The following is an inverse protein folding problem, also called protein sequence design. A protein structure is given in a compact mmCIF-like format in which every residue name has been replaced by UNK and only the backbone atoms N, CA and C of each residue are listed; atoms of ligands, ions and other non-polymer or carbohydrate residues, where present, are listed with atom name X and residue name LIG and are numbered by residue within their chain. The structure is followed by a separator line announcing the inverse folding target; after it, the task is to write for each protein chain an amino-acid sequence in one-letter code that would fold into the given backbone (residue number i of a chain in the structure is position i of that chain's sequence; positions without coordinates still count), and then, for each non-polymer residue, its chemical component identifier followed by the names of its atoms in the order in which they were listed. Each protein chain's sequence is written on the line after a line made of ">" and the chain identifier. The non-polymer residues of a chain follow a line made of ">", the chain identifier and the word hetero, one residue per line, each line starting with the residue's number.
data_IF_389907448985
#
_entry.id   IF_389907448985
#
_cell.length_a   1.000
_cell.length_b   1.000
_cell.length_c   1.000
_cell.angle_alpha   90.00
_cell.angle_beta   90.00
_cell.angle_gamma   90.00
#
_symmetry.space_group_name_H-M   'P 1'
#
loop_
_entity.id
_entity.type
_entity.pdbx_description
1 polymer ?
#
# COMPACT_ATOMS: atom_id res chain seq x y z
N UNK A 1 35.76 9.29 -22.37
CA UNK A 1 35.22 10.48 -21.20
C UNK A 1 35.13 9.64 -20.00
N UNK A 2 36.20 9.86 -19.15
CA UNK A 2 36.42 9.28 -17.97
C UNK A 2 34.35 9.60 -17.19
N UNK A 3 34.11 8.76 -16.60
CA UNK A 3 32.41 8.14 -16.39
C UNK A 3 32.21 9.31 -14.75
N UNK A 4 31.74 10.43 -15.19
CA UNK A 4 31.21 10.88 -13.46
C UNK A 4 30.09 10.21 -12.95
N UNK A 5 30.48 9.74 -11.58
CA UNK A 5 29.32 9.64 -10.56
C UNK A 5 28.75 10.79 -9.69
N UNK A 6 27.26 10.98 -10.08
CA UNK A 6 26.91 12.36 -9.12
C UNK A 6 26.30 11.41 -7.63
N UNK A 7 26.83 12.24 -6.69
CA UNK A 7 26.74 11.68 -5.01
C UNK A 7 25.82 12.81 -4.78
N UNK A 8 24.80 12.57 -3.71
CA UNK A 8 24.52 13.25 -2.85
C UNK A 8 25.67 14.53 -1.94
N UNK A 9 25.32 15.70 -2.33
CA UNK A 9 26.37 16.38 -1.61
C UNK A 9 26.40 17.00 -0.11
N UNK A 10 25.50 16.47 0.52
CA UNK A 10 25.22 16.36 2.01
C UNK A 10 25.29 14.95 2.46
N UNK A 11 24.81 13.86 2.19
CA UNK A 11 24.98 12.55 2.14
C UNK A 11 25.01 11.67 1.05
N UNK A 12 26.20 11.38 1.23
CA UNK A 12 27.10 10.80 0.08
C UNK A 12 26.25 9.59 0.33
N UNK A 13 26.16 9.06 1.21
CA UNK A 13 25.73 7.50 2.09
C UNK A 13 24.67 7.67 3.16
N UNK A 14 24.11 6.69 3.11
CA UNK A 14 22.77 6.98 3.96
C UNK A 14 22.81 5.13 4.76
N UNK A 15 23.09 5.01 5.90
CA UNK A 15 22.94 4.36 6.60
C UNK A 15 21.32 3.54 7.06
N UNK A 16 21.16 2.60 6.32
CA UNK A 16 19.84 2.14 6.50
C UNK A 16 19.24 1.51 8.10
N UNK A 17 18.05 1.66 8.49
CA UNK A 17 17.42 0.67 9.67
C UNK A 17 17.55 -0.38 9.12
N UNK A 18 18.18 -1.40 9.87
CA UNK A 18 18.26 -2.95 9.64
C UNK A 18 17.06 -3.47 10.40
N UNK A 19 15.82 -2.79 9.76
CA UNK A 19 14.43 -3.53 10.43
C UNK A 19 13.56 -4.14 8.94
N UNK A 20 12.91 -5.28 9.23
CA UNK A 20 11.27 -5.74 8.12
C UNK A 20 10.41 -4.27 8.44
N UNK A 21 10.40 -4.07 7.19
CA UNK A 21 9.23 -2.66 6.53
C UNK A 21 7.88 -2.61 7.86
N UNK A 22 7.46 -4.01 8.18
CA UNK A 22 6.54 -3.97 9.41
C UNK A 22 7.12 -3.57 10.45
N UNK A 23 7.90 -3.92 11.35
CA UNK A 23 8.73 -3.38 12.25
C UNK A 23 9.17 -1.91 12.22
N UNK A 24 9.74 -1.69 11.28
CA UNK A 24 9.96 -0.04 10.90
C UNK A 24 8.14 0.79 11.41
N UNK A 25 7.40 0.47 10.36
CA UNK A 25 6.24 1.20 11.01
C UNK A 25 5.31 0.98 12.19
N UNK A 26 5.37 -0.42 12.80
CA UNK A 26 4.78 -0.73 13.72
C UNK A 26 5.67 -0.73 15.02
N UNK A 27 6.95 -0.93 15.44
CA UNK A 27 7.37 -1.10 16.39
C UNK A 27 8.43 0.01 16.70
N UNK A 28 9.05 0.15 15.34
CA UNK A 28 10.65 1.03 15.39
C UNK A 28 10.05 2.95 16.51
N UNK A 29 10.51 3.37 16.91
CA UNK A 29 11.08 4.50 17.77
C UNK A 29 10.86 5.99 16.40
N UNK A 30 11.56 5.47 15.38
CA UNK A 30 11.33 6.31 13.79
C UNK A 30 9.79 6.72 13.02
N UNK A 31 9.55 5.60 14.20
CA UNK A 31 7.72 5.84 13.28
C UNK A 31 6.92 6.66 14.52
N UNK A 32 6.26 7.77 13.85
CA UNK A 32 6.20 8.83 14.69
C UNK A 32 4.92 8.59 14.81
N UNK A 33 3.65 8.36 14.19
CA UNK A 33 2.73 7.64 14.40
C UNK A 33 2.56 6.84 15.70
N UNK A 34 1.48 7.33 16.70
CA UNK A 34 0.95 6.35 17.93
C UNK A 34 0.24 5.45 17.97
N UNK A 35 -0.38 4.57 19.06
CA UNK A 35 -1.29 3.61 18.74
C UNK A 35 -3.07 4.30 18.15
N UNK A 36 -3.24 5.61 19.02
CA UNK A 36 -4.30 6.37 18.92
C UNK A 36 -4.33 7.27 17.48
N UNK A 37 -3.31 7.52 16.86
CA UNK A 37 -2.90 8.11 15.34
C UNK A 37 -4.38 7.31 14.44
N UNK A 38 -4.81 8.43 13.58
CA UNK A 38 -6.17 8.31 12.71
C UNK A 38 -5.09 7.93 11.35
N UNK A 39 -4.80 6.90 11.17
CA UNK A 39 -4.05 6.31 9.86
C UNK A 39 -4.93 6.80 8.32
N UNK A 40 -6.33 6.11 8.56
CA UNK A 40 -7.39 5.94 7.58
C UNK A 40 -8.66 6.31 7.80
N UNK A 41 -8.74 7.09 7.23
CA UNK A 41 -10.05 7.84 7.42
C UNK A 41 -11.11 8.05 5.69
N UNK A 42 -12.26 7.22 5.81
CA UNK A 42 -13.46 6.98 4.45
C UNK A 42 -13.50 9.12 4.13
N UNK A 43 -13.96 9.17 3.03
CA UNK A 43 -14.70 10.86 2.54
C UNK A 43 -15.35 10.99 2.97
N UNK A 44 -16.59 9.99 2.45
CA UNK A 44 -18.04 10.08 2.50
C UNK A 44 -18.42 9.96 3.83
N UNK A 45 -17.66 8.63 4.84
CA UNK A 45 -18.11 8.76 6.18
C UNK A 45 -16.85 8.85 6.94
N UNK A 46 -16.87 9.89 7.83
CA UNK A 46 -15.85 10.22 8.75
C UNK A 46 -15.43 9.51 10.03
N UNK A 47 -16.64 9.04 10.83
CA UNK A 47 -16.61 8.25 11.11
C UNK A 47 -16.36 6.57 10.96
N UNK A 48 -15.93 6.62 9.65
CA UNK A 48 -15.26 5.10 9.61
C UNK A 48 -13.76 5.24 9.13
N UNK A 49 -13.06 5.13 10.06
CA UNK A 49 -11.76 5.20 10.64
C UNK A 49 -10.66 4.04 11.07
N UNK A 50 -9.78 4.55 10.59
CA UNK A 50 -8.83 3.11 11.66
C UNK A 50 -7.36 3.78 11.50
N UNK A 51 -7.07 3.73 13.49
CA UNK A 51 -5.84 3.96 14.02
C UNK A 51 -5.08 2.80 14.03
N UNK A 52 -3.48 2.84 13.97
CA UNK A 52 -2.27 2.62 14.00
C UNK A 52 -3.00 1.46 15.11
N UNK A 53 -3.58 1.14 15.86
CA UNK A 53 -3.48 0.14 16.96
C UNK A 53 -4.49 -0.84 16.29
N UNK A 54 -5.81 -0.29 15.73
CA UNK A 54 -6.28 -1.12 14.54
C UNK A 54 -5.85 -1.60 13.35
N UNK A 55 -5.00 -0.77 12.59
CA UNK A 55 -4.12 -0.70 11.71
C UNK A 55 -2.99 -2.43 11.95
N UNK A 56 -2.36 -2.61 12.84
CA UNK A 56 -2.14 -3.72 13.64
C UNK A 56 -2.91 -4.86 13.59
N UNK A 57 -4.04 -4.78 14.33
CA UNK A 57 -5.11 -5.66 14.99
C UNK A 57 -5.10 -6.67 13.58
N UNK A 58 -5.67 -5.82 12.91
CA UNK A 58 -6.33 -5.89 11.31
C UNK A 58 -5.26 -6.90 10.66
N UNK A 59 -3.99 -6.03 10.25
CA UNK A 59 -2.79 -6.98 9.71
C UNK A 59 -2.68 -8.36 10.32
N UNK A 60 -2.17 -8.26 12.00
CA UNK A 60 -2.72 -9.75 12.19
C UNK A 60 -3.48 -10.76 11.95
N UNK A 61 -4.54 -10.66 12.18
CA UNK A 61 -6.07 -11.18 12.30
C UNK A 61 -6.21 -11.33 10.49
N UNK A 62 -5.93 -10.85 9.72
CA UNK A 62 -5.36 -11.02 7.95
C UNK A 62 -4.55 -11.66 7.44
N UNK A 63 -3.27 -11.44 8.52
CA UNK A 63 -2.40 -12.49 8.23
C UNK A 63 -2.35 -14.28 8.54
N UNK A 64 -3.20 -14.16 9.62
CA UNK A 64 -3.97 -14.98 10.05
C UNK A 64 -4.89 -16.51 9.54
N UNK A 65 -5.66 -15.41 9.14
CA UNK A 65 -6.75 -16.43 7.94
C UNK A 65 -5.61 -16.62 6.87
N UNK A 66 -5.04 -15.29 5.70
CA UNK A 66 -4.51 -16.13 5.05
C UNK A 66 -3.36 -17.02 4.91
N UNK A 67 -2.85 -17.47 6.23
CA UNK A 67 -2.15 -18.63 6.19
C UNK A 67 -2.30 -19.53 6.63
N UNK A 68 -3.80 -19.88 7.63
CA UNK A 68 -3.81 -20.83 8.05
C UNK A 68 -5.42 -21.18 7.00
N UNK A 69 -5.83 -20.29 6.06
CA UNK A 69 -7.23 -21.09 5.14
C UNK A 69 -6.80 -20.88 4.02
N UNK A 70 -5.79 -20.16 3.90
CA UNK A 70 -5.23 -20.07 1.88
C UNK A 70 -3.52 -20.70 1.66
N UNK A 71 -2.86 -20.78 3.02
CA UNK A 71 -1.59 -21.37 3.25
C UNK A 71 -0.63 -20.49 2.88
N UNK A 72 -0.86 -19.26 2.37
CA UNK A 72 -0.13 -18.18 2.59
C UNK A 72 1.39 -18.08 3.24
N UNK A 73 2.46 -18.05 2.54
CA UNK A 73 3.72 -18.33 3.81
C UNK A 73 3.97 -19.84 4.15
N UNK A 74 3.03 -20.73 4.06
CA UNK A 74 2.98 -22.13 4.98
C UNK A 74 4.32 -22.45 4.34
N UNK A 75 4.81 -22.78 2.92
CA UNK A 75 5.79 -23.24 2.23
C UNK A 75 6.83 -22.78 2.27
N UNK A 76 7.45 -21.51 3.22
CA UNK A 76 8.05 -20.67 3.37
C UNK A 76 7.98 -19.27 3.24
N UNK A 77 8.74 -18.08 3.45
CA UNK A 77 7.93 -16.49 3.01
C UNK A 77 8.02 -16.33 1.88
N UNK A 78 7.68 -15.45 1.37
CA UNK A 78 7.91 -14.59 0.08
C UNK A 78 7.91 -15.32 -1.20
N UNK A 79 6.97 -16.30 -1.19
CA UNK A 79 7.01 -17.53 -2.17
C UNK A 79 5.61 -17.10 -2.86
N UNK A 80 4.29 -17.20 -2.08
CA UNK A 80 3.31 -16.97 -2.31
C UNK A 80 2.83 -15.38 -3.10
N UNK A 81 2.30 -15.51 -4.25
CA UNK A 81 2.11 -13.82 -4.76
C UNK A 81 0.45 -14.04 -4.73
N UNK A 82 -0.14 -12.99 -3.78
CA UNK A 82 -1.09 -12.43 -3.70
C UNK A 82 -1.51 -11.25 -4.42
N UNK A 83 -2.80 -11.14 -5.39
CA UNK A 83 -2.39 -9.90 -6.66
C UNK A 83 -3.67 -9.01 -5.38
N UNK A 84 -3.81 -8.14 -5.47
CA UNK A 84 -4.65 -7.09 -5.10
C UNK A 84 -5.12 -6.25 -6.12
N UNK A 85 -6.51 -6.16 -6.46
CA UNK A 85 -7.02 -5.44 -7.30
C UNK A 85 -8.09 -4.33 -6.51
N UNK A 86 -7.61 -3.38 -6.24
CA UNK A 86 -8.73 -2.51 -4.71
C UNK A 86 -8.15 -0.95 -5.21
N UNK A 87 -9.61 0.10 -4.94
CA UNK A 87 -9.23 1.32 -4.87
C UNK A 87 -9.62 2.24 -3.79
N UNK A 88 -9.77 2.95 -2.99
CA UNK A 88 -10.43 3.94 -2.57
C UNK A 88 -10.62 3.40 -1.24
N UNK A 89 -10.29 2.55 -0.44
CA UNK A 89 -10.93 1.98 0.68
C UNK A 89 -10.16 1.99 1.89
N UNK A 90 -10.77 2.34 3.29
CA UNK A 90 -9.58 2.03 4.22
C UNK A 90 -9.20 0.93 4.35
N UNK A 91 -9.67 -0.48 4.46
CA UNK A 91 -9.02 -2.11 4.82
C UNK A 91 -7.66 -1.98 4.27
N UNK A 92 -7.70 -1.90 2.82
CA UNK A 92 -6.77 -2.10 1.66
C UNK A 92 -4.85 -2.00 2.23
N UNK A 93 -5.16 -1.21 3.01
CA UNK A 93 -3.70 -0.64 3.84
C UNK A 93 -3.21 -2.66 4.48
N UNK A 94 -4.39 -2.46 5.77
CA UNK A 94 -4.39 -3.73 6.30
C UNK A 94 -4.45 -4.76 5.73
N UNK A 95 -4.53 -5.46 4.12
CA UNK A 95 -4.16 -6.18 3.61
C UNK A 95 -3.28 -6.13 3.07
N UNK A 96 -2.70 -5.21 2.70
CA UNK A 96 -1.07 -4.87 2.01
C UNK A 96 0.02 -5.30 3.33
N UNK A 97 -0.25 -5.06 4.83
CA UNK A 97 0.53 -4.75 5.88
C UNK A 97 0.17 -6.78 6.02
N UNK A 98 -1.07 -7.27 6.12
CA UNK A 98 -1.66 -8.59 6.23
C UNK A 98 -0.82 -9.60 5.39
N UNK A 99 -0.88 -8.96 4.19
CA UNK A 99 -0.44 -10.24 3.11
C UNK A 99 1.30 -10.32 3.52
N UNK A 100 1.87 -9.41 3.54
CA UNK A 100 3.31 -9.09 4.09
C UNK A 100 3.83 -9.91 5.85
N UNK A 101 2.62 -9.81 6.52
CA UNK A 101 2.92 -10.46 7.68
C UNK A 101 2.20 -12.20 8.07
N UNK A 102 2.09 -12.44 6.88
CA UNK A 102 1.66 -13.86 6.54
C UNK A 102 2.68 -14.86 5.84
N UNK A 103 3.85 -14.06 5.32
CA UNK A 103 5.20 -14.24 4.36
C UNK A 103 4.87 -14.18 3.06
N UNK A 104 3.37 -13.91 2.88
CA UNK A 104 3.52 -13.87 1.13
C UNK A 104 3.95 -12.57 0.65
N UNK A 105 3.35 -12.22 -0.86
CA UNK A 105 4.44 -11.29 -1.42
C UNK A 105 2.64 -10.40 -2.16
N UNK A 106 2.71 -9.37 -2.10
CA UNK A 106 1.67 -8.16 -2.33
C UNK A 106 1.99 -8.05 -3.79
N UNK A 107 0.79 -8.27 -4.47
CA UNK A 107 0.90 -7.62 -5.89
C UNK A 107 -0.19 -6.63 -6.03
N UNK A 108 0.37 -5.32 -6.88
CA UNK A 108 -0.56 -4.83 -7.10
C UNK A 108 -1.40 -4.00 -8.54
N UNK A 109 -2.95 -4.64 -8.82
CA UNK A 109 -3.08 -4.43 -9.81
C UNK A 109 -3.37 -3.16 -10.25
N UNK A 110 -3.58 -2.98 -11.35
CA UNK A 110 -4.85 -1.53 -11.57
C UNK A 110 -6.32 -1.74 -11.37
N UNK A 111 -7.08 -0.96 -11.02
CA UNK A 111 -8.41 -0.85 -10.83
C UNK A 111 -9.05 -0.79 -12.05
N UNK A 112 -8.04 0.16 -12.96
CA UNK A 112 -8.48 0.12 -14.57
C UNK A 112 -8.28 -1.13 -15.25
N UNK A 113 -7.76 -2.36 -15.13
CA UNK A 113 -7.67 -3.20 -15.71
C UNK A 113 -8.58 -4.04 -15.99
N UNK A 114 -8.26 -4.41 -17.69
CA UNK A 114 -9.01 -5.52 -18.34
C UNK A 114 -8.81 -6.50 -17.70
N UNK A 115 -10.30 -7.79 -18.57
CA UNK A 115 -9.85 -9.21 -17.87
C UNK A 115 -8.92 -10.01 -18.31
N UNK A 116 -8.33 -9.54 -19.84
CA UNK A 116 -7.17 -10.45 -20.17
C UNK A 116 -5.91 -9.76 -19.73
N UNK A 117 -5.93 -8.42 -19.42
CA UNK A 117 -4.65 -7.64 -18.29
C UNK A 117 -4.62 -8.29 -17.30
N UNK A 118 -5.51 -8.56 -17.19
CA UNK A 118 -5.27 -8.80 -15.46
C UNK A 118 -5.45 -10.48 -15.06
N UNK A 119 -5.89 -11.22 -16.23
CA UNK A 119 -5.67 -12.40 -16.13
C UNK A 119 -4.51 -12.79 -16.43
N UNK A 120 -3.55 -12.07 -17.35
CA UNK A 120 -2.24 -12.25 -17.63
C UNK A 120 -1.34 -11.77 -16.37
N UNK A 121 -1.71 -10.97 -15.53
CA UNK A 121 -1.23 -10.60 -14.54
C UNK A 121 -0.83 -11.69 -13.33
N UNK A 122 -2.06 -12.46 -13.10
CA UNK A 122 -2.14 -13.52 -12.67
C UNK A 122 -1.50 -14.28 -12.87
N UNK A 123 -1.25 -14.50 -14.12
CA UNK A 123 -0.56 -15.72 -14.40
C UNK A 123 1.31 -15.55 -14.74
N UNK A 124 1.27 -14.28 -14.32
CA UNK A 124 2.88 -14.11 -14.93
C UNK A 124 3.40 -13.99 -13.32
N UNK A 125 2.57 -13.62 -12.62
CA UNK A 125 2.96 -13.66 -10.94
C UNK A 125 3.09 -14.57 -10.33
N UNK A 126 2.59 -15.90 -10.95
CA UNK A 126 2.00 -17.01 -10.44
C UNK A 126 0.96 -17.19 -9.25
N UNK A 127 0.04 -16.26 -9.20
CA UNK A 127 -0.88 -15.54 -7.87
C UNK A 127 -1.40 -16.71 -7.51
N UNK A 128 -1.13 -17.23 -6.41
CA UNK A 128 -2.02 -18.28 -5.36
C UNK A 128 -3.23 -17.47 -4.88
N UNK A 129 -3.61 -16.29 -4.90
CA UNK A 129 -5.06 -15.19 -4.39
C UNK A 129 -4.86 -14.37 -5.23
N UNK A 130 -5.99 -13.84 -5.33
CA UNK A 130 -6.58 -12.95 -5.67
C UNK A 130 -7.31 -11.79 -4.89
N UNK A 131 -7.26 -11.00 -4.49
CA UNK A 131 -7.97 -10.15 -3.47
C UNK A 131 -8.70 -8.65 -4.06
N UNK A 132 -9.64 -8.76 -4.49
CA UNK A 132 -10.69 -7.57 -5.15
C UNK A 132 -12.05 -6.87 -3.86
N UNK A 133 -11.84 -5.49 -4.14
CA UNK A 133 -12.95 -4.35 -4.02
C UNK A 133 -14.19 -5.21 -4.76
N UNK A 134 -15.40 -5.22 -3.86
CA UNK A 134 -16.78 -5.64 -4.49
C UNK A 134 -17.14 -5.38 -5.77
N UNK A 135 -16.71 -3.77 -6.00
CA UNK A 135 -16.59 -3.29 -7.79
C UNK A 135 -15.95 -4.19 -8.61
N UNK A 136 -15.01 -5.01 -8.51
CA UNK A 136 -14.15 -5.74 -9.70
C UNK A 136 -14.10 -7.18 -8.99
N UNK A 137 -15.09 -7.67 -8.35
CA UNK A 137 -15.36 -8.76 -8.79
C UNK A 137 -15.70 -9.49 -10.02
N UNK A 138 -16.75 -8.61 -10.41
CA UNK A 138 -17.21 -9.31 -12.33
C UNK A 138 -15.54 -9.19 -12.65
N UNK A 139 -14.36 -8.19 -12.79
CA UNK A 139 -13.37 -8.33 -13.69
C UNK A 139 -12.50 -9.69 -13.41
N UNK A 140 -12.49 -9.70 -11.66
CA UNK A 140 -11.56 -10.23 -10.89
C UNK A 140 -12.13 -12.10 -11.15
N UNK A 141 -13.36 -12.25 -11.10
CA UNK A 141 -13.96 -13.79 -11.13
C UNK A 141 -13.38 -14.27 -12.89
N UNK A 142 -14.03 -13.19 -13.68
CA UNK A 142 -13.60 -13.41 -14.90
C UNK A 142 -12.26 -13.70 -15.62
N UNK A 143 -10.76 -12.93 -14.89
CA UNK A 143 -9.72 -12.67 -14.63
C UNK A 143 -9.32 -14.47 -14.64
N UNK A 144 -9.80 -14.47 -13.40
CA UNK A 144 -9.25 -16.00 -12.49
C UNK A 144 -9.81 -17.19 -13.37
N UNK A 145 -11.16 -17.06 -14.00
CA UNK A 145 -11.48 -18.04 -14.89
C UNK A 145 -10.73 -18.36 -15.84
N UNK A 146 -10.33 -17.27 -16.48
CA UNK A 146 -9.41 -16.97 -17.73
C UNK A 146 -7.81 -17.60 -17.62
N UNK A 147 -7.76 -17.08 -16.77
CA UNK A 147 -5.99 -18.12 -15.98
C UNK A 147 -6.14 -19.33 -15.50
N UNK A 148 -7.31 -19.72 -14.87
CA UNK A 148 -7.15 -21.03 -14.76
C UNK A 148 -7.17 -21.23 -13.05
N UNK A 149 -7.47 -19.93 -12.22
CA UNK A 149 -7.32 -19.81 -10.45
C UNK A 149 -8.85 -20.03 -10.06
N UNK A 150 -9.05 -21.03 -9.38
CA UNK A 150 -10.41 -21.42 -8.48
C UNK A 150 -10.86 -20.11 -7.72
N UNK A 151 -12.08 -20.22 -8.13
CA UNK A 151 -12.58 -19.11 -7.45
C UNK A 151 -12.75 -19.03 -6.21
N UNK A 152 -12.15 -20.03 -5.62
CA UNK A 152 -12.03 -20.68 -3.93
C UNK A 152 -10.77 -19.65 -3.34
N UNK A 153 -10.24 -19.13 -4.78
CA UNK A 153 -8.81 -18.34 -4.69
C UNK A 153 -9.23 -16.25 -4.27
N UNK A 154 -10.32 -16.26 -4.95
CA UNK A 154 -10.90 -15.39 -4.97
C UNK A 154 -11.45 -14.72 -3.81
N UNK A 155 -10.97 -13.79 -3.30
CA UNK A 155 -11.33 -13.08 -1.49
C UNK A 155 -11.57 -11.73 -2.52
N UNK A 156 -12.90 -11.01 -1.40
CA UNK A 156 -13.52 -9.80 -2.01
C UNK A 156 -13.47 -9.29 -0.46
N UNK A 157 -12.53 -7.88 -0.63
CA UNK A 157 -12.74 -7.16 0.76
C UNK A 157 -13.74 -5.96 0.45
N UNK A 158 -14.16 -5.50 1.45
CA UNK A 158 -14.85 -4.34 1.53
C UNK A 158 -15.29 -3.38 2.87
N UNK A 159 -14.64 -2.18 2.66
CA UNK A 159 -14.94 -0.90 4.09
C UNK A 159 -15.68 -0.25 4.49
N UNK A 160 -17.07 -0.56 3.71
CA UNK A 160 -18.29 0.25 3.61
C UNK A 160 -19.60 -0.49 3.01
N UNK A 161 -20.60 -0.33 3.83
CA UNK A 161 -21.39 -0.20 4.72
C UNK A 161 -20.96 -0.66 5.77
N UNK A 162 -19.38 -1.87 5.92
CA UNK A 162 -19.41 -2.24 7.34
C UNK A 162 -18.15 -2.98 6.54
N UNK A 163 -16.89 -3.85 7.47
CA UNK A 163 -15.90 -4.06 7.12
C UNK A 163 -15.93 -5.91 7.12
N UNK A 164 -15.96 -5.88 6.07
CA UNK A 164 -15.41 -7.13 5.95
C UNK A 164 -14.70 -7.79 4.23
N UNK A 165 -13.98 -9.23 4.86
CA UNK A 165 -13.44 -9.68 4.38
C UNK A 165 -13.09 -11.28 3.67
N UNK A 166 -13.58 -11.66 2.91
CA UNK A 166 -14.04 -13.23 2.56
C UNK A 166 -14.22 -13.76 1.16
N UNK A 167 -14.08 -14.89 1.32
CA UNK A 167 -14.57 -15.65 0.17
C UNK A 167 -15.49 -15.23 -0.72
N UNK A 168 -15.09 -15.00 -2.15
CA UNK A 168 -15.68 -14.93 -2.89
C UNK A 168 -17.56 -15.94 -3.24
N UNK A 169 -17.63 -16.67 -2.61
CA UNK A 169 -18.41 -17.77 -2.71
C UNK A 169 -18.88 -17.41 -0.85
N UNK A 170 -18.57 -16.58 -0.06
CA UNK A 170 -19.01 -16.09 0.79
C UNK A 170 -18.82 -17.24 2.19
N UNK A 171 -18.31 -18.14 1.86
CA UNK A 171 -18.33 -19.37 3.13
C UNK A 171 -17.23 -19.34 3.85
N UNK A 172 -16.24 -18.54 3.46
CA UNK A 172 -15.11 -17.94 4.61
C UNK A 172 -14.87 -16.44 5.00
N UNK A 173 -14.61 -16.09 6.42
CA UNK A 173 -14.29 -14.76 6.87
C UNK A 173 -12.52 -15.14 6.71
N UNK A 174 -11.90 -13.91 6.41
CA UNK A 174 -10.48 -14.32 6.23
C UNK A 174 -10.01 -12.88 7.24
N UNK A 175 -10.57 -12.26 8.13
CA UNK A 175 -10.85 -11.33 9.35
C UNK A 175 -10.92 -11.79 10.01
N UNK A 176 -9.91 -13.60 10.54
CA UNK A 176 -10.03 -14.17 11.66
C UNK A 176 -9.99 -13.61 12.95
N UNK A 177 -10.64 -14.27 13.85
CA UNK A 177 -10.34 -14.19 15.21
C UNK A 177 -9.52 -14.23 16.21
N UNK A 178 -8.42 -14.99 15.40
CA UNK A 178 -6.72 -15.46 16.04
C UNK A 178 -6.04 -14.23 15.03
N UNK A 179 -4.83 -14.08 15.82
CA UNK A 179 -3.79 -12.88 15.69
C UNK A 179 -2.68 -13.76 15.29
N UNK A 180 -1.66 -13.64 13.97
CA UNK A 180 -0.58 -14.08 13.52
C UNK A 180 0.19 -13.09 13.31
N UNK A 181 1.10 -12.50 14.34
CA UNK A 181 1.95 -11.14 14.48
C UNK A 181 2.69 -11.50 13.46
N UNK A 182 3.98 -10.72 12.72
CA UNK A 182 4.44 -11.00 12.19
C UNK A 182 5.83 -11.58 12.35
N UNK A 183 6.98 -12.22 11.28
CA UNK A 183 8.42 -12.23 11.80
C UNK A 183 9.11 -10.99 11.68
N UNK A 184 9.88 -10.83 12.95
CA UNK A 184 10.46 -10.05 12.87
C UNK A 184 12.09 -10.50 12.33
N UNK A 185 12.76 -9.53 11.10
CA UNK A 185 13.94 -9.62 10.36
C UNK A 185 14.65 -8.77 10.72
N UNK A 186 15.77 -8.52 10.59
CA UNK A 186 16.95 -7.49 11.36
C UNK A 186 18.27 -7.91 10.42
N UNK A 187 18.37 -9.48 10.07
CA UNK A 187 19.67 -10.36 9.24
C UNK A 187 19.28 -9.00 7.93
N UNK A 188 20.46 -8.30 7.16
CA UNK A 188 20.46 -7.27 6.54
C UNK A 188 20.42 -8.19 4.66
N UNK A 189 20.99 -9.61 5.15
CA UNK A 189 20.94 -10.12 3.77
C UNK A 189 19.62 -11.13 3.16
N UNK A 190 18.35 -11.04 4.38
CA UNK A 190 17.42 -11.50 4.19
C UNK A 190 16.60 -10.34 4.00
N UNK A 191 16.94 -8.92 4.20
CA UNK A 191 15.72 -8.03 4.38
C UNK A 191 15.64 -7.36 2.74
N UNK A 192 17.06 -7.53 2.31
CA UNK A 192 17.50 -7.41 1.09
C UNK A 192 17.00 -8.22 -0.12
N UNK A 193 16.74 -9.33 0.74
CA UNK A 193 16.76 -10.47 -0.25
C UNK A 193 14.92 -11.36 -0.44
N UNK A 194 14.01 -10.43 0.63
CA UNK A 194 12.98 -10.90 0.99
C UNK A 194 12.13 -10.27 -0.21
N UNK A 195 11.11 -10.80 -1.10
CA UNK A 195 10.62 -10.30 -2.11
C UNK A 195 8.89 -10.04 -1.14
N UNK A 196 8.42 -8.77 -0.85
CA UNK A 196 7.47 -8.46 -0.41
C UNK A 196 6.46 -8.09 -0.77
N UNK A 197 6.62 -7.24 -2.22
CA UNK A 197 5.92 -6.36 -3.08
C UNK A 197 6.11 -6.33 -4.63
N UNK A 198 5.58 -6.46 -5.41
CA UNK A 198 5.29 -6.45 -6.85
C UNK A 198 4.28 -5.50 -7.43
N UNK A 199 4.77 -4.43 -8.15
CA UNK A 199 4.38 -3.66 -8.74
C UNK A 199 4.39 -3.38 -10.18
N UNK A 200 3.65 -2.99 -11.27
CA UNK A 200 3.69 -3.41 -12.45
C UNK A 200 3.91 -2.32 -13.38
N UNK A 201 4.98 -2.01 -14.01
CA UNK A 201 5.40 -1.06 -15.02
C UNK A 201 5.02 -1.33 -16.40
N UNK A 202 4.26 -0.54 -17.38
CA UNK A 202 4.16 -0.35 -18.24
C UNK A 202 5.57 0.07 -19.07
N UNK A 203 6.09 -1.26 -19.59
CA UNK A 203 7.24 -1.18 -19.67
C UNK A 203 7.58 -0.86 -21.64
N UNK A 204 8.23 -0.49 -21.74
CA UNK A 204 8.30 0.08 -23.73
C UNK A 204 7.84 -0.86 -24.81
N UNK A 205 7.94 -2.30 -24.19
CA UNK A 205 8.03 -3.39 -24.98
C UNK A 205 6.20 -3.81 -24.98
N UNK A 206 5.35 -3.13 -24.64
CA UNK A 206 3.82 -2.87 -24.30
C UNK A 206 3.29 -4.39 -23.60
N UNK A 207 4.63 -5.22 -23.28
CA UNK A 207 4.27 -6.17 -22.59
C UNK A 207 4.38 -5.54 -20.49
N UNK A 208 3.35 -5.54 -20.12
CA UNK A 208 3.54 -5.25 -18.47
C UNK A 208 4.70 -5.86 -17.75
N UNK A 209 5.53 -5.18 -17.00
CA UNK A 209 6.66 -5.96 -15.86
C UNK A 209 6.51 -5.80 -14.63
N UNK A 210 6.70 -7.06 -14.08
CA UNK A 210 6.53 -6.98 -12.31
C UNK A 210 8.27 -6.18 -11.69
N UNK A 211 7.88 -5.48 -11.00
CA UNK A 211 8.95 -4.45 -10.08
C UNK A 211 9.23 -5.36 -8.82
N UNK A 212 9.96 -6.19 -8.68
CA UNK A 212 10.09 -6.92 -7.75
C UNK A 212 10.47 -6.04 -6.31
N UNK A 213 10.25 -5.64 -5.27
CA UNK A 213 10.38 -4.84 -4.24
C UNK A 213 10.56 -5.60 -3.16
N UNK A 214 11.77 -5.58 -2.12
CA UNK A 214 12.09 -5.84 -0.93
C UNK A 214 12.07 -5.13 0.23
N UNK A 215 11.94 -5.66 1.51
CA UNK A 215 12.11 -4.84 2.59
C UNK A 215 12.89 -3.43 2.83
N UNK A 216 13.69 -4.04 2.11
CA UNK A 216 15.04 -3.01 2.04
C UNK A 216 15.04 -1.84 1.26
N UNK A 217 14.30 -2.36 0.23
CA UNK A 217 13.18 -1.10 -1.33
C UNK A 217 13.05 -0.48 -0.41
N UNK A 218 11.76 -0.29 0.15
CA UNK A 218 10.26 0.17 0.84
C UNK A 218 11.17 0.97 2.27
N UNK A 219 11.97 0.14 3.04
CA UNK A 219 12.67 0.94 4.19
C UNK A 219 13.62 2.11 3.28
N UNK A 220 14.24 1.43 2.46
CA UNK A 220 15.28 2.69 2.12
C UNK A 220 14.00 4.09 1.34
N UNK A 221 13.20 3.91 0.91
CA UNK A 221 12.21 4.70 0.31
C UNK A 221 11.63 6.03 1.24
N UNK A 222 10.89 4.93 2.29
CA UNK A 222 10.53 5.61 3.89
C UNK A 222 11.81 6.43 4.17
N UNK A 223 12.54 6.05 5.12
CA UNK A 223 13.35 6.20 5.48
C UNK A 223 14.52 7.51 4.94
N UNK A 224 15.06 7.35 3.79
CA UNK A 224 15.59 8.91 2.70
C UNK A 224 14.59 9.85 2.92
N UNK A 225 13.14 9.16 2.28
CA UNK A 225 12.61 10.13 1.82
C UNK A 225 11.83 11.14 3.13
N UNK A 226 12.00 10.43 4.38
CA UNK A 226 11.43 11.00 5.55
C UNK A 226 12.65 11.66 6.13
N UNK A 227 14.13 11.56 6.20
CA UNK A 227 14.93 11.98 6.31
C UNK A 227 15.01 13.23 5.43
N UNK A 228 15.10 13.11 4.40
CA UNK A 228 14.95 14.57 3.38
C UNK A 228 14.00 15.76 4.10
N UNK A 229 12.77 15.44 3.90
CA UNK A 229 11.65 16.20 4.27
C UNK A 229 12.01 16.78 6.07
N UNK A 230 12.05 15.75 6.90
CA UNK A 230 12.27 16.75 7.79
C UNK A 230 13.69 17.70 7.83
N UNK A 231 14.96 17.60 6.88
CA UNK A 231 15.70 18.41 7.26
C UNK A 231 14.84 19.57 6.72
N UNK A 232 14.63 19.62 5.67
CA UNK A 232 13.67 20.85 4.67
C UNK A 232 12.55 21.08 5.46
N UNK A 233 11.96 20.95 6.35
CA UNK A 233 10.80 21.12 7.73
C UNK A 233 11.58 21.95 8.47
N UNK A 234 12.58 21.23 9.39
CA UNK A 234 13.57 21.62 10.14
C UNK A 234 14.20 23.00 10.21
N UNK A 235 14.85 23.47 8.77
CA UNK A 235 15.38 24.70 8.13
C UNK A 235 13.95 25.66 8.05
N UNK A 236 13.42 25.24 7.23
CA UNK A 236 12.18 26.43 7.03
C UNK A 236 11.06 26.95 8.40
N UNK A 237 11.32 25.80 9.39
CA UNK A 237 10.83 26.26 10.23
C UNK A 237 12.11 27.30 11.46
N UNK A 238 13.08 26.94 11.09
CA UNK A 238 14.22 27.54 12.05
C UNK A 238 14.47 29.20 11.25
N UNK A 239 14.16 29.17 10.16
CA UNK A 239 13.76 30.32 9.18
C UNK A 239 12.72 30.76 9.40
N UNK A 240 11.72 30.80 9.92
CA UNK A 240 10.29 31.37 10.06
C UNK A 240 9.58 31.46 9.02
N UNK A 241 9.88 30.73 8.40
CA UNK A 241 9.37 30.62 6.70
C UNK A 241 8.18 29.25 6.66
N UNK A 242 8.30 28.62 7.83
CA UNK A 242 7.13 27.52 7.56
C UNK A 242 6.54 27.15 9.03
N UNK A 243 5.43 27.05 9.43
CA UNK A 243 4.65 26.46 10.22
C UNK A 243 4.40 24.93 10.13
N UNK A 244 4.92 23.78 10.96
CA UNK A 244 4.66 22.55 10.48
C UNK A 244 3.07 21.97 10.70
N UNK A 245 2.12 21.35 10.02
CA UNK A 245 1.26 21.03 9.91
C UNK A 245 0.63 19.95 9.68
N UNK A 246 -0.04 19.09 10.62
CA UNK A 246 -0.86 17.46 10.31
C UNK A 246 -0.44 16.88 8.98
N UNK A 247 0.08 16.09 8.64
CA UNK A 247 0.34 15.47 7.33
C UNK A 247 -0.66 14.73 7.14
N UNK A 248 -1.73 15.51 6.17
CA UNK A 248 -3.16 14.58 6.06
C UNK A 248 -3.05 14.75 3.91
N UNK A 249 -3.33 13.36 3.74
CA UNK A 249 -3.24 13.35 1.79
C UNK A 249 -4.70 12.60 1.99
N UNK A 250 -5.13 13.20 0.78
CA UNK A 250 -6.00 12.65 -0.56
C UNK A 250 -5.18 11.35 -0.95
N UNK A 251 -5.82 10.14 -0.72
CA UNK A 251 -5.85 8.92 -1.40
C UNK A 251 -6.65 9.12 -2.46
N UNK A 252 -5.86 9.41 -3.83
CA UNK A 252 -7.09 9.71 -5.09
C UNK A 252 -6.61 8.97 -6.07
N UNK A 253 -4.90 8.59 -5.71
CA UNK A 253 -4.28 8.03 -6.49
C UNK A 253 -4.47 6.18 -6.47
N UNK A 254 -4.35 5.25 -8.01
CA UNK A 254 -4.21 3.81 -7.53
C UNK A 254 -2.78 3.30 -6.42
N UNK A 255 -3.19 3.07 -5.84
CA UNK A 255 -2.88 2.22 -5.09
C UNK A 255 -1.34 0.98 -5.86
N UNK A 256 -1.81 0.79 -7.23
CA UNK A 256 -0.95 0.22 -7.56
C UNK A 256 0.15 0.00 -8.45
N UNK A 257 0.36 2.06 -8.04
CA UNK A 257 1.79 2.68 -8.22
C UNK A 257 2.41 3.40 -6.75
N UNK A 258 4.11 3.26 -7.22
CA UNK A 258 4.64 3.67 -5.90
C UNK A 258 3.93 4.56 -4.99
N UNK A 259 3.42 5.61 -5.94
CA UNK A 259 3.50 6.71 -5.31
C UNK A 259 1.99 7.01 -4.73
N UNK A 260 1.39 5.98 -4.95
CA UNK A 260 -0.30 5.72 -4.11
C UNK A 260 0.56 4.59 -2.69
N UNK A 261 0.98 3.60 -3.21
CA UNK A 261 1.43 2.93 -2.45
C UNK A 261 2.40 3.06 -0.98
N UNK A 262 3.57 3.90 -1.71
CA UNK A 262 4.35 4.71 -0.81
C UNK A 262 3.32 5.38 0.59
N UNK A 263 2.73 6.61 -0.54
CA UNK A 263 2.06 7.88 -0.14
C UNK A 263 1.02 7.83 0.96
N UNK A 264 0.03 6.54 0.68
CA UNK A 264 -1.45 6.55 0.92
C UNK A 264 -1.25 4.98 1.91
N UNK A 265 -0.14 4.12 2.13
CA UNK A 265 -0.42 3.12 2.58
C UNK A 265 1.24 2.82 3.76
N UNK A 266 2.04 3.26 3.34
CA UNK A 266 3.21 3.20 4.15
C UNK A 266 4.12 4.22 4.78
N UNK A 267 4.06 5.42 4.09
CA UNK A 267 4.59 7.27 4.54
C UNK A 267 3.33 7.80 5.85
N UNK A 268 2.10 7.63 5.70
CA UNK A 268 1.31 7.92 6.66
C UNK A 268 1.47 7.32 8.09
N UNK A 269 1.97 6.31 8.07
CA UNK A 269 2.56 5.41 9.53
C UNK A 269 3.70 5.84 10.20
N UNK A 270 4.73 5.99 9.20
CA UNK A 270 5.93 6.51 9.51
C UNK A 270 6.20 7.89 9.85
N UNK A 271 5.43 9.12 9.25
CA UNK A 271 5.43 10.34 9.65
C UNK A 271 4.38 10.96 10.47
N UNK A 272 3.22 9.92 11.07
CA UNK A 272 2.29 10.19 11.74
C UNK A 272 1.12 11.36 11.26
N UNK A 273 0.47 10.41 10.06
CA UNK A 273 -0.61 11.50 9.36
C UNK A 273 -1.72 10.60 9.00
N UNK A 274 -2.74 11.33 8.57
CA UNK A 274 -3.71 10.61 7.83
C UNK A 274 -4.22 10.93 6.77
N UNK A 275 -4.75 9.37 5.92
CA UNK A 275 -4.60 9.55 4.80
C UNK A 275 -6.52 9.35 4.81
N UNK A 276 -7.13 10.29 3.70
CA UNK A 276 -8.73 10.57 3.70
C UNK A 276 -8.75 9.62 2.28
N UNK A 277 -9.43 8.60 2.46
CA UNK A 277 -9.89 7.31 0.92
C UNK A 277 -11.16 8.26 0.14
N UNK A 278 -10.55 8.57 -1.09
CA UNK A 278 -12.18 8.44 -1.63
C UNK A 278 -12.32 6.76 -2.58
N UNK A 279 -13.52 7.21 -2.24
CA UNK A 279 -14.00 5.32 -2.53
C UNK A 279 -14.22 5.48 -4.58
N UNK A 280 -13.87 6.69 -5.06
CA UNK A 280 -14.27 6.87 -6.84
C UNK A 280 -13.30 7.56 -7.17
N UNK A 281 -12.67 7.99 -7.77
CA UNK A 281 -12.40 9.28 -8.13
C UNK A 281 -13.14 9.90 -9.07
N UNK A 282 -13.67 11.58 -8.08
CA UNK A 282 -14.31 12.43 -9.19
C UNK A 282 -13.77 13.92 -8.90
N UNK A 283 -13.43 14.89 -9.46
CA UNK A 283 -13.28 15.83 -9.67
C UNK A 283 -13.48 16.99 -8.45
N UNK A 284 -15.10 16.93 -8.62
CA UNK A 284 -15.80 18.21 -7.77
C UNK A 284 -15.41 17.12 -6.42
N UNK A 285 -15.88 16.13 -6.08
CA UNK A 285 -15.25 15.23 -4.75
C UNK A 285 -14.37 16.30 -4.08
N UNK A 286 -13.22 16.06 -5.17
CA UNK A 286 -11.71 15.72 -4.57
C UNK A 286 -11.77 17.35 -4.04
N UNK A 287 -12.17 18.21 -4.55
CA UNK A 287 -11.80 19.76 -4.32
C UNK A 287 -12.83 19.96 -2.89
N UNK A 288 -14.00 19.11 -2.76
CA UNK A 288 -14.62 19.57 -2.17
C UNK A 288 -13.76 19.24 -0.53
N UNK A 289 -13.37 17.50 -0.90
CA UNK A 289 -12.59 17.25 0.16
C UNK A 289 -11.29 17.69 0.68
N UNK A 290 -10.36 18.45 -0.83
CA UNK A 290 -9.02 19.24 -0.23
C UNK A 290 -9.76 20.18 0.63
N UNK A 291 -10.63 21.26 0.33
CA UNK A 291 -11.35 21.96 1.55
C UNK A 291 -11.42 21.65 2.83
N UNK A 292 -12.59 20.63 2.58
CA UNK A 292 -13.27 20.12 3.77
C UNK A 292 -11.98 19.65 4.94
N UNK A 293 -11.06 18.96 4.33
CA UNK A 293 -10.07 18.43 5.59
C UNK A 293 -8.95 18.50 5.78
N UNK A 294 -8.92 19.76 4.72
CA UNK A 294 -7.51 20.70 4.86
C UNK A 294 -6.01 19.96 4.73
N UNK A 295 -6.40 19.21 3.27
CA UNK A 295 -5.44 18.52 3.17
C UNK A 295 -4.35 18.95 3.20
N UNK A 296 -2.49 18.57 3.54
CA UNK A 296 -1.81 19.11 3.96
C UNK A 296 -0.43 18.73 2.83
N UNK A 297 -0.93 17.22 2.00
CA UNK A 297 0.44 16.96 1.73
C UNK A 297 -1.10 16.32 0.09
N UNK A 298 -0.70 16.19 -1.24
CA UNK A 298 -1.08 16.21 -2.62
C UNK A 298 -0.11 15.28 -3.23
N UNK A 299 -0.76 13.86 -3.39
CA UNK A 299 0.74 13.29 -4.14
C UNK A 299 0.02 13.87 -6.04
N UNK A 300 1.28 14.28 -7.14
CA UNK A 300 1.45 14.21 -7.87
C UNK A 300 1.53 13.17 -8.51
N UNK A 301 0.07 12.97 -9.47
CA UNK A 301 0.15 12.03 -10.54
C UNK A 301 0.02 12.41 -11.99
N UNK A 302 0.81 11.82 -13.24
CA UNK A 302 0.90 12.06 -14.16
C UNK A 302 -0.21 13.59 -15.32
N UNK A 303 0.28 14.05 -15.95
CA UNK A 303 -0.05 15.00 -16.80
C UNK A 303 -1.51 15.70 -16.68
N UNK A 304 -2.15 14.48 -16.28
CA UNK A 304 -4.07 14.85 -16.78
C UNK A 304 -4.84 15.62 -15.64
N UNK A 305 -4.21 15.42 -14.46
CA UNK A 305 -4.32 16.65 -13.38
C UNK A 305 -4.17 18.33 -14.20
N UNK A 306 -3.01 18.49 -14.78
CA UNK A 306 -2.66 19.51 -15.09
C UNK A 306 -3.40 20.14 -16.89
N UNK A 307 -4.39 18.87 -17.70
CA UNK A 307 -5.22 19.70 -18.56
C UNK A 307 -6.38 20.43 -17.87
N UNK A 308 -6.42 19.77 -16.75
CA UNK A 308 -8.49 20.32 -16.14
C UNK A 308 -7.98 21.82 -16.10
N UNK A 309 -6.47 22.27 -15.00
CA UNK A 309 -6.06 23.21 -14.44
C UNK A 309 -5.61 24.46 -15.73
N UNK A 310 -5.78 24.25 -17.06
CA UNK A 310 -5.88 24.76 -17.78
C UNK A 310 -6.58 25.48 -18.47
N UNK A 311 -7.47 24.93 -17.89
CA UNK A 311 -9.18 25.77 -18.38
C UNK A 311 -10.05 26.43 -17.85
N UNK A 312 -9.40 26.94 -16.85
CA UNK A 312 -9.85 28.58 -16.55
C UNK A 312 -9.07 29.70 -17.05
#
# INVERSE_FOLDING_TARGET
>A
MPQTIYRHPKHPTVDLPALDLLSLLFDSELSVAQDATILHQEAADPTNTINKAQTRELTERIANGLRYQYGVGSSGPNKDVVTVMSYGQILVPAAFYGVIAAGGVYSAASPSSTVSELARQISTADSKLVICSIEHVDVVTKSAVECGLPLSQVLVLQSSPAWTFRSFEGGIDVLSKDRLPWEKITDPQLLKNSLITILWSSGTTGLSKGVMLSHTNLVAETYITAMSSREWVEKEVADGTYVPSEYRALAHLPISHIAGLFGYIIAPIYSGGTVIWMIRYRWDEMLKYLQQYKITAFLHGSLDLATHLQGE
#
